data_IF_695695512426
#
_entry.id   IF_695695512426
#
_cell.length_a   1.000
_cell.length_b   1.000
_cell.length_c   1.000
_cell.angle_alpha   90.00
_cell.angle_beta   90.00
_cell.angle_gamma   90.00
#
_symmetry.space_group_name_H-M   'P 1'
#
loop_
_entity.id
_entity.type
_entity.pdbx_description
1 polymer ?
#
# COMPACT_ATOMS: atom_id res chain seq x y z
N UNK A 1 17.09 3.81 26.78
CA UNK A 1 16.66 4.45 25.02
C UNK A 1 15.28 4.58 24.87
N UNK A 2 14.69 5.84 24.59
CA UNK A 2 13.98 6.06 24.32
C UNK A 2 12.87 5.95 23.54
N UNK A 3 12.25 4.82 23.26
CA UNK A 3 11.25 4.43 22.44
C UNK A 3 10.29 6.02 21.84
N UNK A 4 10.66 6.65 21.40
CA UNK A 4 9.95 7.58 21.20
C UNK A 4 8.48 7.08 19.86
N UNK A 5 7.25 6.55 20.66
CA UNK A 5 5.82 6.48 21.01
C UNK A 5 5.69 7.28 19.17
N UNK A 6 5.81 6.74 17.97
CA UNK A 6 4.93 7.78 16.72
C UNK A 6 3.88 7.55 17.28
N UNK A 7 3.07 8.84 17.46
CA UNK A 7 1.50 9.64 17.58
C UNK A 7 0.46 8.58 16.85
N UNK A 8 0.67 7.73 15.68
CA UNK A 8 0.10 6.56 15.28
C UNK A 8 0.81 5.51 15.31
N UNK A 9 -0.11 4.29 15.54
CA UNK A 9 0.53 3.05 15.50
C UNK A 9 -0.08 2.04 14.64
N UNK A 10 1.12 1.97 13.57
CA UNK A 10 1.27 1.72 12.29
C UNK A 10 0.90 -0.27 12.09
N UNK A 11 1.52 -0.73 13.55
CA UNK A 11 0.86 -2.27 13.15
C UNK A 11 -0.44 -2.35 13.36
N UNK A 12 -0.96 -1.75 14.40
CA UNK A 12 -2.03 -1.56 15.17
C UNK A 12 -3.30 -1.53 14.03
N UNK A 13 -3.07 -0.58 13.42
CA UNK A 13 -3.90 -0.11 12.17
C UNK A 13 -3.95 -1.02 11.02
N UNK A 14 -2.74 -1.40 10.78
CA UNK A 14 -2.46 -2.76 9.56
C UNK A 14 -3.19 -3.94 10.17
N UNK A 15 -2.96 -4.19 11.36
CA UNK A 15 -3.80 -5.54 11.79
C UNK A 15 -4.89 -5.22 11.59
N UNK A 16 -5.85 -3.96 11.96
CA UNK A 16 -7.06 -4.31 12.12
C UNK A 16 -7.36 -3.81 10.50
N UNK A 17 -6.82 -3.69 9.42
CA UNK A 17 -6.93 -3.41 7.99
C UNK A 17 -7.29 -5.02 7.81
N UNK A 18 -6.36 -5.67 7.62
CA UNK A 18 -6.11 -6.95 7.58
C UNK A 18 -7.64 -8.12 8.05
N UNK A 19 -7.68 -7.56 9.13
CA UNK A 19 -9.02 -8.02 9.71
C UNK A 19 -10.47 -7.89 9.34
N UNK A 20 -10.62 -6.39 8.66
CA UNK A 20 -11.57 -5.74 8.07
C UNK A 20 -11.32 -6.34 6.49
N UNK A 21 -10.26 -6.67 5.69
CA UNK A 21 -10.63 -7.56 4.53
C UNK A 21 -10.89 -8.82 4.78
N UNK A 22 -10.05 -9.61 6.13
CA UNK A 22 -10.70 -11.24 5.93
C UNK A 22 -12.45 -10.92 6.55
N UNK A 23 -13.04 -9.95 6.93
CA UNK A 23 -14.44 -9.71 7.48
C UNK A 23 -15.32 -9.49 5.72
N UNK A 24 -14.44 -9.06 4.96
CA UNK A 24 -15.24 -8.56 3.67
C UNK A 24 -15.02 -9.90 3.06
N UNK A 25 -13.95 -10.34 3.17
CA UNK A 25 -13.85 -11.59 2.01
C UNK A 25 -14.54 -13.43 2.51
N UNK A 26 -15.23 -12.66 3.66
CA UNK A 26 -15.53 -14.13 4.54
C UNK A 26 -17.51 -13.74 3.81
N UNK A 27 -18.11 -13.50 3.47
CA UNK A 27 -19.18 -12.97 2.36
C UNK A 27 -20.29 -13.44 3.60
N UNK A 28 -19.90 -13.10 4.93
CA UNK A 28 -20.93 -13.28 5.89
C UNK A 28 -21.89 -11.87 6.32
N UNK A 29 -21.29 -11.19 6.01
CA UNK A 29 -21.66 -9.33 6.33
C UNK A 29 -23.05 -9.37 5.47
N UNK A 30 -23.87 -8.29 6.43
CA UNK A 30 -25.26 -7.78 5.44
C UNK A 30 -24.67 -6.58 4.71
N UNK A 31 -25.34 -5.91 3.37
CA UNK A 31 -25.04 -4.83 3.08
C UNK A 31 -24.59 -3.80 3.43
N UNK A 32 -25.07 -3.41 4.64
CA UNK A 32 -25.04 -2.61 5.50
C UNK A 32 -23.53 -2.59 6.29
N UNK A 33 -23.17 -3.77 7.31
CA UNK A 33 -22.23 -4.01 7.83
C UNK A 33 -20.80 -4.11 6.35
N UNK A 34 -21.54 -4.51 5.34
CA UNK A 34 -20.18 -4.50 4.02
C UNK A 34 -19.82 -3.46 3.59
N UNK A 35 -20.50 -2.29 3.61
CA UNK A 35 -20.56 -0.92 3.67
C UNK A 35 -19.73 -0.38 4.62
N UNK A 36 -20.30 -0.30 6.01
CA UNK A 36 -19.35 0.23 7.20
C UNK A 36 -17.75 -0.68 7.67
N UNK A 37 -17.71 -1.45 6.69
CA UNK A 37 -16.33 -2.46 7.05
C UNK A 37 -15.61 -1.90 5.38
N UNK A 38 -15.88 -1.63 4.77
CA UNK A 38 -15.35 -1.03 3.59
C UNK A 38 -14.80 0.56 3.82
N UNK A 39 -15.73 1.04 4.22
CA UNK A 39 -15.20 2.72 4.90
C UNK A 39 -14.19 2.88 5.68
N UNK A 40 -14.20 1.76 6.91
CA UNK A 40 -13.47 1.56 7.85
C UNK A 40 -12.01 1.25 7.28
N UNK A 41 -11.97 0.56 6.17
CA UNK A 41 -10.85 -0.15 5.29
C UNK A 41 -10.24 1.07 4.73
N UNK A 42 -11.01 1.81 4.08
CA UNK A 42 -10.40 2.95 3.24
C UNK A 42 -9.63 3.57 3.98
N UNK A 43 -10.38 4.35 5.24
CA UNK A 43 -9.59 5.17 6.21
C UNK A 43 -8.33 4.39 6.92
N UNK A 44 -8.31 3.19 7.30
CA UNK A 44 -7.05 2.33 7.76
C UNK A 44 -5.85 2.52 6.92
N UNK A 45 -6.56 2.10 5.66
CA UNK A 45 -5.23 2.09 4.34
C UNK A 45 -4.31 3.94 4.35
N UNK A 46 -5.80 4.88 4.77
CA UNK A 46 -4.82 5.72 3.93
C UNK A 46 -4.04 6.86 5.53
N UNK A 47 -4.73 5.81 6.46
CA UNK A 47 -3.47 6.23 7.72
C UNK A 47 -2.25 5.46 7.57
N UNK A 48 -2.29 4.43 7.27
CA UNK A 48 -0.99 3.73 6.83
C UNK A 48 0.08 4.40 6.10
N UNK A 49 -0.77 4.65 4.86
CA UNK A 49 0.21 5.41 3.77
C UNK A 49 0.48 6.30 4.06
N UNK A 50 -0.20 7.70 4.71
CA UNK A 50 0.15 8.86 5.64
C UNK A 50 1.49 8.61 6.44
N UNK A 51 1.59 7.51 7.34
CA UNK A 51 2.77 7.21 8.36
C UNK A 51 4.08 6.97 7.26
N UNK A 52 3.82 6.06 6.22
CA UNK A 52 4.65 5.51 5.55
C UNK A 52 5.58 7.18 4.70
N UNK A 53 4.92 7.53 4.08
CA UNK A 53 5.01 9.04 3.48
C UNK A 53 5.40 10.01 4.95
N UNK A 54 4.94 9.83 6.08
CA UNK A 54 6.05 10.89 7.11
C UNK A 54 7.08 10.60 7.44
N UNK A 55 7.16 8.71 7.21
CA UNK A 55 8.75 7.83 7.42
C UNK A 55 9.60 8.10 6.50
N UNK A 56 9.44 8.24 4.96
CA UNK A 56 9.82 8.80 4.21
C UNK A 56 10.52 10.02 3.78
N UNK A 57 9.63 10.77 4.23
CA UNK A 57 10.20 12.16 4.27
C UNK A 57 11.90 12.38 5.36
N UNK A 58 10.99 11.65 6.41
CA UNK A 58 12.18 11.63 7.59
C UNK A 58 13.38 10.81 6.87
N UNK A 59 13.11 9.83 6.44
CA UNK A 59 14.47 9.14 5.52
C UNK A 59 15.10 10.37 4.54
N UNK A 60 14.34 10.74 3.59
CA UNK A 60 14.82 11.99 2.59
C UNK A 60 15.88 13.30 3.27
N UNK A 61 15.02 13.58 4.37
CA UNK A 61 15.77 14.77 5.33
C UNK A 61 17.02 14.65 5.75
N UNK A 62 17.36 13.38 6.22
CA UNK A 62 18.33 12.42 7.12
C UNK A 62 19.29 12.00 6.00
N UNK A 63 18.83 11.56 4.60
CA UNK A 63 20.24 11.10 3.75
C UNK A 63 20.43 12.64 3.18
N UNK A 64 19.43 13.57 2.77
CA UNK A 64 20.22 15.42 2.49
C UNK A 64 21.07 15.88 3.28
N UNK A 65 20.61 15.81 4.80
CA UNK A 65 21.63 16.34 6.09
C UNK A 65 23.08 15.60 5.90
N UNK A 66 23.30 14.58 4.96
CA UNK A 66 24.62 13.44 5.14
C UNK A 66 24.85 13.69 3.79
N UNK A 67 24.38 14.14 2.89
CA UNK A 67 25.04 14.45 1.60
C UNK A 67 25.05 13.25 1.04
N UNK A 68 24.13 12.65 0.63
CA UNK A 68 24.18 11.19 -0.15
C UNK A 68 23.29 11.16 -0.58
N UNK A 69 22.76 11.87 -1.73
CA UNK A 69 21.63 11.77 -2.40
C UNK A 69 21.80 10.79 -3.51
N UNK A 70 21.61 9.29 -3.95
CA UNK A 70 21.07 8.61 -4.56
C UNK A 70 19.45 8.32 -4.63
N UNK A 71 18.63 8.91 -5.22
CA UNK A 71 17.04 8.52 -5.53
C UNK A 71 16.88 7.31 -6.30
N UNK A 72 16.27 6.45 -6.22
CA UNK A 72 16.37 5.50 -6.71
C UNK A 72 15.07 5.12 -6.84
N UNK A 73 13.83 5.12 -8.08
CA UNK A 73 12.87 5.19 -8.49
C UNK A 73 12.59 4.38 -7.89
N UNK A 74 11.57 4.22 -6.79
CA UNK A 74 10.68 2.83 -6.57
C UNK A 74 10.09 2.14 -7.62
N UNK A 75 10.49 1.33 -8.27
CA UNK A 75 9.73 0.83 -9.63
C UNK A 75 8.67 0.00 -9.04
N UNK A 76 7.40 0.47 -9.66
CA UNK A 76 5.90 0.45 -9.22
C UNK A 76 6.18 -0.76 -9.95
N UNK A 77 6.18 -2.27 -9.97
CA UNK A 77 6.05 -3.28 -10.95
C UNK A 77 4.62 -3.47 -11.43
N UNK A 78 4.17 -2.31 -11.60
CA UNK A 78 2.78 -2.72 -12.63
C UNK A 78 2.71 -1.42 -14.13
N UNK A 79 3.59 -2.63 -14.63
CA UNK A 79 3.49 -2.10 -16.15
C UNK A 79 2.15 -2.62 -16.47
N UNK A 80 0.99 -2.40 -16.92
CA UNK A 80 -0.06 -2.55 -17.95
C UNK A 80 0.64 -2.79 -18.80
N UNK A 81 1.58 -4.28 -19.49
CA UNK A 81 1.94 -4.81 -20.97
C UNK A 81 0.61 -4.84 -21.43
N UNK A 82 0.47 -3.38 -22.35
CA UNK A 82 -0.92 -3.45 -23.41
C UNK A 82 0.21 -2.40 -24.48
N UNK A 83 0.41 -2.84 -25.56
CA UNK A 83 0.57 -3.11 -26.83
C UNK A 83 1.05 -3.60 -28.13
N UNK A 84 0.40 -4.86 -27.93
CA UNK A 84 0.53 -5.21 -29.87
C UNK A 84 1.91 -6.09 -30.26
N UNK A 85 1.37 -7.45 -30.50
CA UNK A 85 1.51 -7.67 -31.91
C UNK A 85 1.02 -9.08 -31.85
N UNK A 86 0.20 -9.42 -32.53
CA UNK A 86 -0.58 -10.57 -33.86
C UNK A 86 -0.05 -11.51 -33.46
N UNK A 87 -1.28 -12.32 -32.85
CA UNK A 87 -1.02 -14.17 -33.03
C UNK A 87 -2.09 -14.29 -34.58
N UNK A 88 -0.95 -13.86 -35.33
CA UNK A 88 -1.51 -14.48 -36.67
C UNK A 88 -0.36 -14.33 -38.05
N UNK A 89 0.88 -15.38 -37.52
CA UNK A 89 1.13 -15.97 -38.74
C UNK A 89 2.52 -17.21 -37.71
N UNK A 90 2.58 -18.55 -38.56
CA UNK A 90 3.61 -19.80 -38.61
C UNK A 90 3.24 -20.63 -37.42
N UNK A 91 2.26 -21.40 -37.66
CA UNK A 91 2.51 -22.85 -37.20
C UNK A 91 2.39 -23.83 -38.91
N UNK A 92 3.47 -23.88 -39.68
CA UNK A 92 3.16 -24.78 -40.99
C UNK A 92 3.45 -25.98 -40.36
N UNK A 93 2.54 -26.89 -40.58
CA UNK A 93 2.51 -28.55 -40.42
C UNK A 93 2.44 -28.96 -38.90
#
# INVERSE_FOLDING_TARGET
MTTQKPSFDFEQSLGELQKTVEQLESGDLSLEQALQAFEKGIGLTRECQRALDAARQRITVLLEQNGQLQEVPLQDSTSPTSAGSDTDDDIPF
#
